data_IF_305130906758
#
_entry.id   IF_305130906758
#
_cell.length_a   1.000
_cell.length_b   1.000
_cell.length_c   1.000
_cell.angle_alpha   90.00
_cell.angle_beta   90.00
_cell.angle_gamma   90.00
#
_symmetry.space_group_name_H-M   'P 1'
#
loop_
_entity.id
_entity.type
_entity.pdbx_description
1 polymer ?
#
# COMPACT_ATOMS: atom_id res chain seq x y z
N UNK A 1 -15.51 -14.34 -10.02
CA UNK A 1 -15.00 -13.29 -9.94
C UNK A 1 -13.83 -12.54 -9.06
N UNK A 2 -12.75 -12.15 -9.44
CA UNK A 2 -11.31 -12.05 -8.81
C UNK A 2 -11.51 -10.81 -7.82
N UNK A 3 -11.73 -10.90 -6.65
CA UNK A 3 -12.19 -9.82 -5.12
C UNK A 3 -11.00 -9.07 -5.33
N UNK A 4 -9.92 -7.70 -5.38
CA UNK A 4 -9.24 -6.90 -5.33
C UNK A 4 -9.35 -6.22 -4.17
N UNK A 5 -10.63 -6.48 -3.61
CA UNK A 5 -10.52 -6.06 -2.00
C UNK A 5 -10.10 -6.39 -0.97
N UNK A 6 -9.93 -8.10 -1.65
CA UNK A 6 -9.47 -8.54 -0.30
C UNK A 6 -7.72 -8.18 -0.24
N UNK A 7 -7.50 -8.18 -1.13
CA UNK A 7 -5.27 -7.84 -1.13
C UNK A 7 -5.37 -7.15 -0.26
N UNK A 8 -4.73 -7.58 1.13
CA UNK A 8 -3.70 -7.02 2.06
C UNK A 8 -2.08 -6.59 1.36
N UNK A 9 -1.63 -5.33 1.89
CA UNK A 9 0.01 -5.51 1.77
C UNK A 9 0.54 -6.60 1.97
N UNK A 10 -0.14 -7.50 2.85
CA UNK A 10 0.81 -8.72 3.21
C UNK A 10 0.80 -9.55 2.36
N UNK A 11 -0.51 -10.24 2.01
CA UNK A 11 -1.29 -10.53 0.74
C UNK A 11 -0.57 -10.62 -0.47
N UNK A 12 -0.56 -9.08 -0.93
CA UNK A 12 0.00 -9.00 -2.04
C UNK A 12 1.62 -9.01 -1.85
N UNK A 13 2.34 -8.45 -0.88
CA UNK A 13 3.90 -8.69 -0.81
C UNK A 13 4.40 -10.05 -0.74
N UNK A 14 3.47 -11.39 -0.15
CA UNK A 14 3.51 -12.60 -0.26
C UNK A 14 3.10 -13.26 -1.55
N UNK A 15 2.53 -12.95 -2.61
CA UNK A 15 1.88 -13.37 -4.03
C UNK A 15 2.33 -12.25 -4.98
N UNK A 16 3.20 -11.40 -4.90
CA UNK A 16 3.87 -10.19 -5.61
C UNK A 16 4.27 -10.62 -6.79
N UNK A 17 3.96 -11.81 -7.68
CA UNK A 17 4.56 -12.18 -9.14
C UNK A 17 2.98 -12.42 -9.34
N UNK A 18 2.31 -13.24 -8.62
CA UNK A 18 0.89 -13.97 -9.22
C UNK A 18 0.19 -12.36 -9.58
N UNK A 19 0.31 -11.43 -8.38
CA UNK A 19 -0.27 -10.44 -8.58
C UNK A 19 -0.08 -9.40 -9.55
N UNK A 20 0.92 -9.07 -9.78
CA UNK A 20 1.33 -7.97 -10.73
C UNK A 20 0.86 -9.02 -12.36
N UNK A 21 1.02 -10.46 -12.30
CA UNK A 21 0.41 -11.02 -13.61
C UNK A 21 -0.68 -10.67 -13.94
N UNK A 22 -1.81 -10.43 -12.64
CA UNK A 22 -3.34 -10.22 -12.49
C UNK A 22 -3.29 -8.72 -12.95
N UNK A 23 -2.52 -7.83 -12.30
CA UNK A 23 -2.65 -6.16 -12.74
C UNK A 23 -1.79 -6.02 -13.94
N UNK A 24 -1.27 -6.91 -14.79
CA UNK A 24 -0.85 -6.44 -16.49
C UNK A 24 -1.80 -6.61 -17.28
N UNK A 25 -3.15 -7.13 -16.54
CA UNK A 25 -4.79 -7.49 -17.35
C UNK A 25 -4.95 -6.17 -17.53
N UNK A 26 -5.85 -5.56 -18.51
CA UNK A 26 -6.15 -4.45 -18.74
C UNK A 26 -7.84 -3.92 -17.58
N UNK A 27 -8.54 -5.21 -17.92
CA UNK A 27 -9.85 -5.80 -17.76
C UNK A 27 -10.19 -6.18 -15.92
N UNK A 28 -8.59 -6.26 -15.25
CA UNK A 28 -8.55 -6.25 -13.95
C UNK A 28 -8.13 -4.88 -13.32
N UNK A 29 -7.36 -3.79 -13.95
CA UNK A 29 -7.36 -3.14 -13.50
C UNK A 29 -8.26 -2.16 -13.43
N UNK A 30 -9.14 -2.01 -14.70
CA UNK A 30 -10.50 -1.52 -14.67
C UNK A 30 -11.85 -1.64 -13.00
N UNK A 31 -11.29 -3.26 -12.67
CA UNK A 31 -12.36 -3.22 -11.65
C UNK A 31 -11.97 -2.30 -10.44
N UNK A 32 -10.29 -1.64 -10.20
CA UNK A 32 -9.86 -1.32 -9.06
C UNK A 32 -10.23 -0.11 -9.00
N UNK A 33 -10.93 0.22 -7.79
CA UNK A 33 -11.30 1.65 -7.26
C UNK A 33 -10.45 2.81 -8.10
N UNK A 34 -10.78 4.06 -8.95
CA UNK A 34 -9.96 5.42 -8.77
C UNK A 34 -10.34 6.10 -7.74
N UNK A 35 -9.61 6.53 -7.22
CA UNK A 35 -9.77 7.42 -6.23
C UNK A 35 -10.02 9.00 -5.97
N UNK A 36 -9.48 9.56 -7.75
CA UNK A 36 -9.88 10.55 -7.92
C UNK A 36 -11.28 10.96 -7.93
N UNK A 37 -12.46 9.77 -8.36
CA UNK A 37 -13.99 9.78 -8.20
C UNK A 37 -14.41 9.08 -7.44
N UNK A 38 -14.05 8.34 -6.46
CA UNK A 38 -14.08 7.31 -5.45
C UNK A 38 -14.27 8.15 -4.16
N UNK A 39 -15.80 7.50 -3.68
CA UNK A 39 -16.28 8.58 -2.47
C UNK A 39 -15.09 8.04 -1.00
N UNK A 40 -14.18 8.92 -0.29
CA UNK A 40 -13.70 7.97 0.44
C UNK A 40 -14.37 6.93 1.85
N UNK A 41 -15.42 7.35 2.11
CA UNK A 41 -16.16 6.18 2.73
C UNK A 41 -16.75 5.34 2.08
N UNK A 42 -16.62 4.98 0.77
CA UNK A 42 -16.45 3.22 0.47
C UNK A 42 -15.19 2.67 0.02
N UNK A 43 -13.90 3.40 0.34
CA UNK A 43 -13.14 3.11 0.59
C UNK A 43 -12.29 2.20 2.17
N UNK A 44 -12.45 1.00 2.01
CA UNK A 44 -11.80 0.24 2.66
C UNK A 44 -10.04 0.35 3.12
N UNK A 45 -9.93 0.28 4.31
CA UNK A 45 -8.66 0.68 4.97
C UNK A 45 -7.67 -0.54 4.26
N UNK A 46 -6.43 -0.32 3.87
CA UNK A 46 -5.15 -1.25 3.19
C UNK A 46 -5.82 -2.01 2.01
N UNK A 47 -6.97 -1.24 1.14
CA UNK A 47 -7.10 -1.96 0.04
C UNK A 47 -6.28 -1.13 -1.47
N UNK A 48 -6.43 -2.09 -1.82
CA UNK A 48 -5.58 -1.11 -3.20
C UNK A 48 -6.31 -0.62 -4.53
N UNK A 49 -5.99 0.93 -4.28
CA UNK A 49 -6.39 1.87 -5.42
C UNK A 49 -5.65 2.26 -6.44
N UNK A 50 -6.57 2.83 -7.43
CA UNK A 50 -5.63 3.53 -8.42
C UNK A 50 -5.91 5.06 -8.27
N UNK A 51 -4.66 5.96 -8.40
CA UNK A 51 -4.80 7.05 -8.60
C UNK A 51 -4.42 7.73 -9.65
N UNK A 52 -5.01 8.86 -10.37
CA UNK A 52 -4.40 9.83 -11.49
C UNK A 52 -3.98 11.32 -11.10
N UNK A 53 -2.95 11.29 -11.41
CA UNK A 53 -2.49 13.06 -10.81
C UNK A 53 -0.89 13.48 -11.94
N UNK A 54 -0.84 14.50 -11.28
CA UNK A 54 0.38 15.26 -11.80
C UNK A 54 1.34 14.96 -10.65
N UNK A 55 2.69 14.28 -10.76
CA UNK A 55 3.34 14.21 -10.31
C UNK A 55 4.27 15.77 -9.99
N UNK A 56 3.86 16.17 -8.50
CA UNK A 56 4.95 16.98 -8.91
C UNK A 56 6.56 17.63 -8.16
N UNK A 57 6.72 17.00 -7.57
CA UNK A 57 8.05 16.59 -6.31
C UNK A 57 8.16 15.02 -6.41
N UNK A 58 9.56 15.02 -6.41
CA UNK A 58 9.96 13.18 -5.66
C UNK A 58 11.14 14.16 -5.01
N UNK A 59 10.79 13.40 -3.29
CA UNK A 59 11.92 13.79 -2.19
C UNK A 59 12.96 12.32 -2.63
N UNK A 60 13.88 12.89 -1.94
CA UNK A 60 15.11 11.81 -1.54
C UNK A 60 14.70 10.60 -1.05
N UNK A 61 15.12 8.89 -1.35
CA UNK A 61 15.28 8.20 -1.31
C UNK A 61 15.03 8.01 0.55
N UNK A 62 14.27 7.55 0.78
CA UNK A 62 13.69 7.07 2.49
C UNK A 62 14.46 5.56 3.04
N UNK A 63 15.34 5.25 3.79
CA UNK A 63 15.29 4.40 3.95
C UNK A 63 14.54 4.10 5.38
N UNK A 64 13.62 2.63 5.23
CA UNK A 64 12.66 1.82 6.51
C UNK A 64 12.65 0.44 6.49
N UNK A 65 12.29 0.01 7.15
CA UNK A 65 12.03 -1.24 7.73
C UNK A 65 10.99 -2.21 7.08
N UNK A 66 12.05 -2.57 5.51
CA UNK A 66 11.19 -3.69 4.88
C UNK A 66 10.98 -4.87 5.09
N UNK A 67 11.34 -5.41 6.54
CA UNK A 67 11.39 -6.70 6.82
C UNK A 67 11.47 -6.56 8.53
N UNK A 68 10.68 -6.90 9.48
CA UNK A 68 11.50 -6.76 10.84
C UNK A 68 11.40 -7.89 12.06
N UNK A 69 11.80 -8.30 12.80
CA UNK A 69 10.92 -9.05 13.65
C UNK A 69 10.42 -8.13 15.15
N UNK A 70 9.40 -8.83 15.03
CA UNK A 70 8.23 -8.30 16.15
C UNK A 70 8.24 -9.38 17.37
N UNK A 71 8.42 -9.04 18.53
CA UNK A 71 9.09 -10.17 20.00
C UNK A 71 8.60 -9.41 21.19
N UNK A 72 7.91 -10.15 22.07
CA UNK A 72 7.26 -10.15 23.48
C UNK A 72 8.37 -9.13 24.04
N UNK A 73 7.25 -8.32 24.95
CA UNK A 73 8.01 -7.38 25.53
C UNK A 73 7.87 -7.86 27.49
N UNK A 74 9.22 -7.90 27.52
CA UNK A 74 9.56 -8.58 29.04
C UNK A 74 10.57 -10.09 28.63
N UNK A 75 11.00 -10.25 29.81
CA UNK A 75 11.76 -11.68 29.94
C UNK A 75 12.99 -12.19 28.20
N UNK A 76 13.20 -13.07 28.27
CA UNK A 76 13.69 -13.43 27.14
C UNK A 76 13.03 -12.99 25.65
N UNK A 77 12.24 -12.43 25.52
CA UNK A 77 11.17 -11.64 24.59
C UNK A 77 11.34 -12.75 23.48
N UNK A 78 10.44 -13.74 23.36
CA UNK A 78 10.34 -14.62 22.14
C UNK A 78 9.97 -13.92 21.24
N UNK A 79 10.54 -14.23 19.90
CA UNK A 79 10.07 -13.88 18.14
C UNK A 79 8.44 -14.33 18.19
N UNK A 80 7.80 -13.45 18.11
CA UNK A 80 6.37 -13.32 17.56
C UNK A 80 5.81 -14.06 16.26
N UNK A 81 6.77 -12.90 15.29
CA UNK A 81 6.48 -12.98 13.77
C UNK A 81 7.08 -12.16 13.12
N UNK A 82 7.79 -12.13 12.43
CA UNK A 82 8.74 -11.89 10.97
C UNK A 82 7.36 -10.54 10.32
N UNK A 83 7.75 -9.36 10.30
CA UNK A 83 6.32 -8.29 9.71
C UNK A 83 7.46 -8.01 8.43
N UNK A 84 6.42 -7.76 7.30
CA UNK A 84 6.61 -6.88 6.66
C UNK A 84 6.15 -5.31 6.54
N UNK A 85 6.90 -4.87 6.00
CA UNK A 85 6.72 -3.15 6.75
C UNK A 85 6.76 -2.55 5.19
N UNK A 86 6.32 -2.83 3.92
CA UNK A 86 6.36 -2.41 2.40
C UNK A 86 4.84 -1.72 3.18
N UNK A 87 4.35 -0.75 1.91
CA UNK A 87 2.84 -0.35 1.89
C UNK A 87 2.46 0.33 3.17
N UNK A 88 2.83 0.12 4.24
CA UNK A 88 2.71 1.06 5.42
C UNK A 88 3.52 1.57 6.40
N UNK A 89 2.70 2.70 6.51
CA UNK A 89 3.82 4.26 7.55
C UNK A 89 3.62 4.06 8.95
N UNK A 90 3.17 2.68 9.58
CA UNK A 90 3.21 2.43 10.80
C UNK A 90 3.73 0.89 11.10
N UNK A 91 4.80 0.70 11.97
CA UNK A 91 4.65 -0.52 12.47
C UNK A 91 3.49 -1.56 13.00
N UNK A 92 3.12 -2.59 12.48
CA UNK A 92 2.18 -3.25 12.75
C UNK A 92 2.50 -4.00 14.01
N UNK A 93 2.63 -3.49 15.16
CA UNK A 93 2.57 -4.33 16.38
C UNK A 93 1.76 -4.17 17.19
N UNK A 94 1.38 -5.02 18.24
CA UNK A 94 0.27 -4.83 19.36
C UNK A 94 1.80 -3.63 20.45
N UNK A 95 1.79 -2.35 20.12
CA UNK A 95 2.26 -1.66 21.20
C UNK A 95 2.56 -1.86 22.72
N UNK A 96 1.31 -2.72 23.40
CA UNK A 96 1.61 -2.85 25.11
C UNK A 96 1.92 -4.04 25.03
N UNK A 97 1.99 -5.03 24.25
CA UNK A 97 2.21 -6.19 24.87
C UNK A 97 3.85 -6.69 23.37
N UNK A 98 4.04 -6.02 22.47
CA UNK A 98 5.67 -6.25 21.68
C UNK A 98 5.98 -5.44 21.36
N UNK A 99 7.30 -5.33 20.98
CA UNK A 99 8.58 -4.35 20.75
C UNK A 99 8.98 -4.88 18.79
N UNK A 100 9.54 -4.21 18.11
CA UNK A 100 10.75 -4.42 17.09
C UNK A 100 12.03 -4.76 17.46
N UNK A 101 12.26 -5.57 17.41
CA UNK A 101 13.80 -6.03 17.56
C UNK A 101 14.52 -5.23 16.60
N UNK A 102 15.10 -4.25 16.53
CA UNK A 102 15.37 -3.28 15.33
C UNK A 102 17.13 -3.82 15.12
N UNK A 103 17.77 -4.87 16.04
CA UNK A 103 18.81 -5.38 15.81
C UNK A 103 19.10 -6.52 15.24
N UNK A 104 17.43 -7.36 15.05
CA UNK A 104 17.86 -8.66 14.30
C UNK A 104 18.64 -8.50 13.18
N UNK A 105 19.64 -10.20 12.86
CA UNK A 105 19.98 -10.16 11.93
C UNK A 105 19.17 -10.56 10.83
N UNK A 106 17.86 -11.02 11.01
CA UNK A 106 16.99 -11.26 9.81
C UNK A 106 16.41 -9.77 9.42
N UNK A 107 16.54 -8.82 9.97
CA UNK A 107 15.86 -7.34 9.55
C UNK A 107 16.47 -7.20 8.12
N UNK A 108 15.65 -6.99 7.62
CA UNK A 108 15.94 -6.13 6.12
C UNK A 108 15.47 -4.52 5.88
N UNK A 109 16.23 -3.68 5.52
CA UNK A 109 16.21 -2.24 5.17
C UNK A 109 15.87 -2.10 3.94
N UNK A 110 14.86 -1.17 3.41
CA UNK A 110 14.34 -1.06 2.20
C UNK A 110 14.60 0.40 2.04
N UNK A 111 14.80 1.04 0.74
CA UNK A 111 14.62 2.08 0.32
C UNK A 111 13.44 2.39 -0.61
N UNK A 112 12.35 3.48 -0.33
CA UNK A 112 11.32 3.80 -0.57
C UNK A 112 11.70 5.45 -1.00
N UNK A 113 10.79 5.95 -2.36
CA UNK A 113 10.60 6.86 -2.62
C UNK A 113 9.39 7.77 -2.79
N UNK A 114 9.49 8.96 -1.95
CA UNK A 114 8.28 9.78 -1.47
C UNK A 114 7.64 10.15 -2.61
N UNK A 115 6.62 10.37 -3.20
CA UNK A 115 6.42 11.13 -4.49
C UNK A 115 5.39 11.91 -4.09
N UNK A 116 5.38 13.54 -4.05
CA UNK A 116 4.39 14.52 -3.91
C UNK A 116 3.34 14.27 -5.39
N UNK A 117 2.26 14.10 -5.45
CA UNK A 117 0.96 13.86 -6.38
C UNK A 117 0.08 14.57 -6.07
N UNK A 118 -0.17 15.32 -7.05
CA UNK A 118 -1.89 16.70 -7.00
C UNK A 118 -2.68 15.81 -8.29
N UNK A 119 -3.81 16.29 -7.39
CA UNK A 119 -4.88 16.73 -8.85
C UNK A 119 -4.10 17.36 -10.25
N UNK A 120 -5.26 16.82 -11.07
CA UNK A 120 -4.25 17.23 -12.86
C UNK A 120 -5.06 19.15 -12.37
N UNK A 121 -3.88 19.93 -12.77
CA UNK A 121 -4.01 21.61 -12.75
C UNK A 121 -5.36 21.38 -14.28
N UNK A 122 -6.00 22.18 -13.98
CA UNK A 122 -7.10 22.91 -14.87
C UNK A 122 -8.11 21.70 -15.74
N UNK A 123 -8.55 20.45 -14.69
CA UNK A 123 -9.08 19.31 -14.65
C UNK A 123 -10.89 19.67 -15.46
N UNK A 124 -11.04 19.65 -16.60
CA UNK A 124 -12.05 20.01 -17.43
C UNK A 124 -13.05 19.11 -16.72
N UNK A 125 -14.52 19.36 -16.53
CA UNK A 125 -15.25 19.28 -15.61
C UNK A 125 -15.79 17.47 -16.98
N UNK A 126 -15.79 17.03 -18.08
CA UNK A 126 -15.95 16.33 -19.20
C UNK A 126 -15.09 15.28 -19.29
N UNK A 127 -14.19 15.70 -18.68
CA UNK A 127 -13.01 14.47 -18.21
C UNK A 127 -13.14 14.02 -16.90
N UNK A 128 -13.54 14.55 -15.96
CA UNK A 128 -14.32 13.74 -14.65
C UNK A 128 -15.35 13.02 -15.14
N UNK A 129 -16.44 13.50 -16.06
CA UNK A 129 -17.47 12.43 -16.29
C UNK A 129 -17.04 11.62 -16.83
N UNK A 130 -16.15 11.59 -17.90
CA UNK A 130 -15.46 10.29 -18.30
C UNK A 130 -15.37 9.15 -17.84
N UNK A 131 -13.82 9.92 -16.63
CA UNK A 131 -13.54 9.03 -15.81
C UNK A 131 -14.60 8.42 -14.61
N UNK A 132 -15.57 8.66 -14.28
CA UNK A 132 -16.64 8.58 -13.71
C UNK A 132 -17.50 7.27 -14.57
N UNK A 133 -17.54 6.99 -15.35
CA UNK A 133 -18.40 6.35 -16.46
C UNK A 133 -17.32 5.13 -16.72
N UNK A 134 -16.15 5.23 -16.69
CA UNK A 134 -15.37 4.46 -17.44
C UNK A 134 -14.90 3.81 -15.45
N UNK A 135 -14.91 4.12 -14.70
CA UNK A 135 -14.55 3.63 -13.39
C UNK A 135 -15.89 2.69 -12.59
N UNK A 136 -17.03 2.88 -13.66
CA UNK A 136 -17.71 2.07 -12.89
C UNK A 136 -18.96 2.73 -11.79
N UNK A 137 -19.00 4.14 -12.35
CA UNK A 137 -20.48 4.89 -11.14
C UNK A 137 -21.53 4.19 -10.74
#
# INVERSE_FOLDING_TARGET
MLDLTSWTPEYFCENATSCAEHLSKAEVRATIPLLNCSKLHNLRDNTLVRFRGMIQDMQDPECFLERYEVRQKGGDGGLVRVQDGRYRDVLVMNKDEETVDLRASSNKYGERRSMFVISIPGYNGWAVECEEKLSGG
#
